data_IF_710288723412
#
_entry.id   IF_710288723412
#
_cell.length_a   1.000
_cell.length_b   1.000
_cell.length_c   1.000
_cell.angle_alpha   90.00
_cell.angle_beta   90.00
_cell.angle_gamma   90.00
#
_symmetry.space_group_name_H-M   'P 1'
#
loop_
_entity.id
_entity.type
_entity.pdbx_description
1 polymer ?
#
# COMPACT_ATOMS: atom_id res chain seq x y z
N UNK A 1 43.31 12.95 8.96
CA UNK A 1 42.35 13.55 8.99
C UNK A 1 42.82 15.01 9.90
N UNK A 2 42.43 16.09 9.14
CA UNK A 2 42.51 17.23 10.17
C UNK A 2 40.89 17.62 10.22
N UNK A 3 40.85 18.26 11.32
CA UNK A 3 39.58 18.71 11.52
C UNK A 3 38.58 19.72 10.46
N UNK A 4 39.65 20.55 9.22
CA UNK A 4 38.86 20.59 8.14
C UNK A 4 38.07 19.67 7.50
N UNK A 5 38.93 17.80 7.30
CA UNK A 5 38.40 17.03 6.69
C UNK A 5 37.24 16.77 7.32
N UNK A 6 37.41 16.83 8.72
CA UNK A 6 35.81 16.42 9.40
C UNK A 6 34.80 16.89 9.77
N UNK A 7 34.56 18.42 9.37
CA UNK A 7 33.97 19.36 9.29
C UNK A 7 33.00 19.10 7.93
N UNK A 8 33.87 18.80 6.41
CA UNK A 8 33.79 19.02 5.21
C UNK A 8 33.01 17.35 5.26
N UNK A 9 33.27 16.42 6.03
CA UNK A 9 32.80 15.32 5.86
C UNK A 9 31.05 15.43 6.51
N UNK A 10 31.01 15.73 7.87
CA UNK A 10 29.69 15.97 8.08
C UNK A 10 29.17 16.89 7.51
N UNK A 11 29.21 18.22 7.00
CA UNK A 11 29.12 18.69 6.06
C UNK A 11 28.04 17.98 4.82
N UNK A 12 29.05 16.95 4.16
CA UNK A 12 28.53 16.26 3.04
C UNK A 12 28.14 15.50 3.43
N UNK A 13 27.61 14.50 4.35
CA UNK A 13 26.77 13.47 4.67
C UNK A 13 25.19 14.17 5.19
N UNK A 14 25.47 15.40 5.73
CA UNK A 14 24.56 15.95 6.00
C UNK A 14 23.63 16.34 4.68
N UNK A 15 24.12 17.00 3.88
CA UNK A 15 23.42 17.43 2.07
C UNK A 15 23.33 16.24 1.55
N UNK A 16 24.20 15.12 1.52
CA UNK A 16 23.49 13.93 1.32
C UNK A 16 22.14 12.96 1.67
N UNK A 17 21.94 13.54 2.78
CA UNK A 17 20.94 13.04 3.73
C UNK A 17 19.75 14.10 3.56
N UNK A 18 19.73 15.13 3.58
CA UNK A 18 19.08 16.22 2.85
C UNK A 18 18.12 15.89 1.62
N UNK A 19 19.14 15.68 0.72
CA UNK A 19 19.12 15.45 -0.49
C UNK A 19 18.14 13.79 -0.69
N UNK A 20 18.54 12.83 0.16
CA UNK A 20 17.60 11.58 0.17
C UNK A 20 16.72 11.75 0.75
N UNK A 21 16.50 12.66 1.84
CA UNK A 21 14.96 13.12 2.11
C UNK A 21 14.08 13.50 1.22
N UNK A 22 14.23 14.91 0.77
CA UNK A 22 13.89 14.83 -0.83
C UNK A 22 13.32 13.95 -1.57
N UNK A 23 14.67 13.16 -2.33
CA UNK A 23 14.48 12.01 -2.92
C UNK A 23 13.37 11.05 -2.74
N UNK A 24 12.84 10.83 -1.07
CA UNK A 24 12.46 9.67 -0.44
C UNK A 24 11.03 10.51 -0.21
N UNK A 25 11.10 11.69 -0.32
CA UNK A 25 9.67 12.29 -0.29
C UNK A 25 8.92 12.50 -1.59
N UNK A 26 9.51 12.75 -2.80
CA UNK A 26 8.89 12.63 -4.17
C UNK A 26 8.62 11.11 -4.41
N UNK A 27 9.63 10.25 -3.94
CA UNK A 27 9.28 9.15 -4.56
C UNK A 27 7.68 8.22 -3.84
N UNK A 28 7.96 8.51 -2.36
CA UNK A 28 6.62 8.29 -1.76
C UNK A 28 5.61 8.98 -2.18
N UNK A 29 5.02 10.40 -2.61
CA UNK A 29 4.26 10.89 -2.99
C UNK A 29 3.88 10.34 -4.33
N UNK A 30 4.91 9.95 -5.47
CA UNK A 30 4.34 9.18 -6.31
C UNK A 30 3.30 7.95 -6.38
N UNK A 31 4.13 6.87 -5.15
CA UNK A 31 3.31 5.75 -4.70
C UNK A 31 2.06 6.57 -4.37
N UNK A 32 1.90 7.24 -3.28
CA UNK A 32 0.61 7.51 -2.03
C UNK A 32 -0.27 7.89 -3.90
N UNK A 33 -0.39 8.70 -4.98
CA UNK A 33 -0.77 9.03 -5.71
C UNK A 33 -1.33 7.68 -6.56
N UNK A 34 0.01 6.85 -6.74
CA UNK A 34 -1.17 5.74 -7.60
C UNK A 34 -1.49 4.69 -6.65
N UNK A 35 -1.41 4.85 -5.68
CA UNK A 35 -1.77 3.90 -4.40
C UNK A 35 -3.77 4.37 -4.56
N UNK A 36 -3.87 5.77 -4.20
CA UNK A 36 -4.93 6.59 -3.98
C UNK A 36 -5.73 6.35 -5.44
N UNK A 37 -5.38 6.10 -7.09
CA UNK A 37 -5.93 5.99 -8.01
C UNK A 37 -6.09 4.14 -8.06
N UNK A 38 -5.59 3.57 -7.68
CA UNK A 38 -5.99 1.78 -7.28
C UNK A 38 -6.74 1.73 -6.39
N UNK A 39 -7.09 2.29 -5.17
CA UNK A 39 -8.43 2.61 -4.38
C UNK A 39 -9.57 2.65 -5.28
N UNK A 40 -9.14 3.62 -6.00
CA UNK A 40 -10.76 4.33 -6.65
C UNK A 40 -10.98 3.29 -8.11
N UNK A 41 -9.78 2.78 -8.65
CA UNK A 41 -10.08 1.25 -9.35
C UNK A 41 -10.62 0.36 -8.69
N UNK A 42 -10.04 0.13 -7.18
CA UNK A 42 -10.68 -1.03 -6.74
C UNK A 42 -12.54 -0.99 -6.30
N UNK A 43 -12.73 0.34 -6.23
CA UNK A 43 -14.56 0.78 -5.86
C UNK A 43 -15.31 0.79 -6.36
N UNK A 44 -14.48 1.00 -7.81
CA UNK A 44 -15.34 0.88 -9.04
C UNK A 44 -15.12 -0.49 -9.99
N UNK A 45 -14.57 -0.91 -10.15
CA UNK A 45 -14.13 -1.68 -11.16
C UNK A 45 -14.89 -3.43 -10.16
N UNK A 46 -14.65 -3.28 -8.72
CA UNK A 46 -14.80 -4.35 -8.02
C UNK A 46 -12.97 -5.52 -8.02
N UNK A 47 -12.34 -5.33 -8.64
CA UNK A 47 -10.91 -6.72 -8.97
C UNK A 47 -10.13 -6.19 -7.99
N UNK A 48 -10.03 -7.50 -7.07
CA UNK A 48 -9.18 -7.91 -6.08
C UNK A 48 -7.90 -8.36 -6.78
N UNK A 49 -6.92 -7.67 -6.38
CA UNK A 49 -5.63 -7.97 -5.98
C UNK A 49 -5.40 -8.94 -5.33
N UNK A 50 -4.77 -10.38 -5.81
CA UNK A 50 -4.51 -11.29 -4.84
C UNK A 50 -3.29 -10.84 -3.88
N UNK A 51 -3.40 -10.79 -2.58
CA UNK A 51 -2.73 -10.55 -1.52
C UNK A 51 -2.40 -9.30 -2.02
N UNK A 52 -2.99 -7.87 -1.76
CA UNK A 52 -3.10 -5.82 -1.51
C UNK A 52 -1.72 -5.78 -0.66
N UNK A 53 -1.76 -6.33 0.15
CA UNK A 53 -0.55 -5.84 1.62
C UNK A 53 1.23 -6.56 0.33
N UNK A 54 0.98 -7.67 -0.03
CA UNK A 54 2.80 -7.54 -0.70
C UNK A 54 2.73 -6.77 -1.96
N UNK A 55 1.74 -5.95 -2.66
CA UNK A 55 2.06 -5.24 -3.69
C UNK A 55 1.66 -3.56 -3.02
N UNK A 56 1.09 -3.38 -1.41
CA UNK A 56 1.89 -1.45 -0.82
C UNK A 56 3.14 -2.18 0.02
N UNK A 57 3.23 -3.45 0.39
CA UNK A 57 4.84 -3.52 0.76
C UNK A 57 5.95 -3.59 -0.54
N UNK A 58 5.89 -4.00 -1.54
CA UNK A 58 6.66 -4.06 -2.87
C UNK A 58 6.49 -2.58 -2.97
N UNK A 59 5.66 -2.07 -3.54
CA UNK A 59 5.95 -0.17 -3.85
C UNK A 59 6.46 -0.05 -3.37
N UNK A 60 5.97 0.32 -1.64
CA UNK A 60 6.85 1.39 -0.76
C UNK A 60 8.65 0.80 -0.66
N UNK A 61 8.50 -0.72 -0.67
CA UNK A 61 10.55 -0.96 -0.94
C UNK A 61 10.84 -0.57 -2.35
N UNK A 62 9.92 -0.71 -3.09
CA UNK A 62 10.88 0.20 -4.85
C UNK A 62 10.73 1.92 -4.49
N UNK A 63 10.07 2.43 -3.71
CA UNK A 63 10.06 3.67 -3.27
C UNK A 63 11.20 4.14 -2.88
N UNK A 64 11.72 3.19 -1.72
CA UNK A 64 12.70 3.55 -0.76
C UNK A 64 14.09 3.47 -1.41
N UNK A 65 13.83 2.25 -2.41
CA UNK A 65 15.16 1.67 -2.97
C UNK A 65 15.73 2.97 -4.46
N UNK A 66 14.46 3.30 -4.76
CA UNK A 66 14.73 4.41 -5.77
C UNK A 66 15.26 5.68 -5.35
N UNK A 67 15.01 6.32 -3.82
CA UNK A 67 15.05 7.09 -3.53
C UNK A 67 16.64 6.99 -2.93
N UNK A 68 16.95 5.73 -2.55
CA UNK A 68 18.53 5.40 -1.89
C UNK A 68 19.13 5.47 -3.30
N UNK A 69 19.42 4.83 -4.40
CA UNK A 69 19.48 4.81 -5.14
C UNK A 69 20.21 6.33 -5.96
N UNK A 70 18.76 7.05 -6.04
CA UNK A 70 19.54 8.21 -6.36
C UNK A 70 20.16 9.42 -5.81
N UNK A 71 20.19 8.82 -4.50
CA UNK A 71 20.64 9.40 -3.25
C UNK A 71 22.05 9.46 -3.28
N UNK A 72 22.57 8.02 -3.42
CA UNK A 72 23.70 7.40 -3.95
C UNK A 72 24.77 8.29 -5.40
N UNK A 73 23.58 8.34 -6.12
CA UNK A 73 24.17 8.56 -7.51
C UNK A 73 24.25 10.50 -7.54
N UNK A 74 23.72 10.98 -6.62
CA UNK A 74 23.66 12.62 -6.39
C UNK A 74 24.34 12.72 -5.37
N UNK A 75 25.07 11.83 -4.59
CA UNK A 75 25.69 12.34 -3.50
C UNK A 75 26.92 13.64 -3.65
N UNK A 76 26.61 14.74 -2.94
CA UNK A 76 27.48 15.85 -2.44
C UNK A 76 29.19 15.49 -2.94
N UNK A 77 29.98 16.68 -3.56
CA UNK A 77 31.25 16.17 -3.25
C UNK A 77 31.54 17.09 -1.99
N UNK A 78 32.72 16.32 -1.86
CA UNK A 78 33.75 17.14 -0.57
C UNK A 78 33.71 18.34 -0.90
N UNK A 79 33.81 18.75 -2.01
CA UNK A 79 34.27 20.25 -2.92
C UNK A 79 33.11 21.36 -2.79
N UNK A 80 31.87 20.43 -3.06
CA UNK A 80 30.44 21.11 -2.66
C UNK A 80 30.38 21.89 -1.69
N UNK A 81 30.49 20.72 -0.49
CA UNK A 81 30.48 20.54 1.03
C UNK A 81 31.15 22.05 1.36
N UNK A 82 32.52 22.01 1.08
CA UNK A 82 33.22 23.51 1.10
C UNK A 82 32.63 24.54 0.72
N UNK A 83 32.21 24.66 -0.85
CA UNK A 83 31.81 25.66 -0.68
C UNK A 83 30.53 26.32 0.12
N UNK A 84 29.45 25.38 0.54
CA UNK A 84 28.55 25.00 1.14
C UNK A 84 29.02 25.84 2.53
N UNK A 85 29.94 25.16 2.91
CA UNK A 85 30.26 25.78 4.43
C UNK A 85 30.75 27.38 4.39
N UNK A 86 31.73 27.45 3.56
CA UNK A 86 32.04 28.80 2.83
C UNK A 86 31.07 30.08 2.64
N UNK A 87 29.93 29.61 2.10
CA UNK A 87 28.72 30.31 1.70
C UNK A 87 27.88 31.10 2.88
N UNK A 88 27.66 29.82 3.88
CA UNK A 88 26.91 29.88 4.91
C UNK A 88 27.76 30.41 6.22
N UNK A 89 28.72 30.19 6.57
CA UNK A 89 29.65 31.50 6.93
C UNK A 89 30.21 32.07 6.77
N UNK A 90 30.11 32.94 5.67
CA UNK A 90 30.67 33.84 4.89
C UNK A 90 31.92 33.81 4.75
N UNK A 91 33.10 32.46 5.29
CA UNK A 91 34.03 32.65 5.54
C UNK A 91 35.09 33.36 3.73
N UNK A 92 34.55 33.41 3.12
CA UNK A 92 35.04 34.29 1.50
C UNK A 92 36.33 32.66 1.25
N UNK A 93 35.31 31.77 0.58
CA UNK A 93 36.47 30.70 -0.15
C UNK A 93 37.05 29.64 1.13
N UNK A 94 37.56 30.27 2.04
CA UNK A 94 38.84 29.42 2.82
C UNK A 94 38.89 28.14 2.59
N UNK A 95 37.77 27.36 3.03
CA UNK A 95 37.39 26.07 2.94
C UNK A 95 37.47 25.55 1.33
N UNK A 96 37.10 26.09 0.15
CA UNK A 96 36.71 25.34 -0.86
C UNK A 96 38.71 25.48 -1.27
N UNK A 97 38.91 26.88 -1.11
CA UNK A 97 40.15 27.19 -1.54
C UNK A 97 41.31 26.17 -1.24
N UNK A 98 41.89 26.24 0.24
CA UNK A 98 42.37 25.26 1.03
C UNK A 98 42.16 23.68 0.74
N UNK A 99 40.83 23.25 0.53
CA UNK A 99 40.69 21.72 -0.64
C UNK A 99 41.32 21.55 -1.88
N UNK A 100 40.94 22.58 -2.50
CA UNK A 100 42.06 22.99 -3.83
C UNK A 100 43.31 22.97 -3.93
N UNK A 101 44.35 24.06 -2.96
CA UNK A 101 45.48 23.70 -3.32
C UNK A 101 46.43 22.72 -2.10
N UNK A 102 45.45 22.48 -1.67
CA UNK A 102 46.11 21.53 -0.65
C UNK A 102 47.12 20.32 -0.59
N UNK A 103 47.20 19.96 -2.23
CA UNK A 103 47.86 19.32 -3.50
C UNK A 103 49.27 20.08 -3.69
N UNK A 104 49.22 21.41 -4.00
CA UNK A 104 50.07 22.18 -3.93
C UNK A 104 51.54 22.25 -3.01
N UNK A 105 52.66 22.51 -3.73
CA UNK A 105 53.98 22.32 -2.77
C UNK A 105 54.53 23.65 -2.64
N UNK A 106 53.49 24.65 -2.34
CA UNK A 106 53.98 26.13 -2.15
C UNK A 106 53.73 26.66 -1.06
N UNK A 107 54.30 27.75 -0.21
CA UNK A 107 54.37 28.36 0.36
C UNK A 107 53.06 29.06 1.07
N UNK A 108 52.44 29.58 0.20
CA UNK A 108 51.42 30.31 0.06
C UNK A 108 49.76 29.45 0.53
N UNK A 109 50.11 28.20 -0.20
CA UNK A 109 49.06 26.94 -0.30
C UNK A 109 48.84 26.48 0.88
N UNK A 110 50.56 26.25 1.96
CA UNK A 110 50.19 25.98 3.07
C UNK A 110 50.01 26.56 3.79
N UNK A 111 50.16 27.92 3.63
CA UNK A 111 49.74 29.19 4.66
C UNK A 111 47.84 29.45 4.88
N UNK A 112 47.15 28.81 3.16
CA UNK A 112 45.86 28.78 2.89
C UNK A 112 45.13 27.94 3.83
N UNK A 113 45.99 26.33 4.03
CA UNK A 113 45.43 25.25 4.83
C UNK A 113 45.62 25.72 6.29
N UNK A 114 46.60 25.81 6.35
CA UNK A 114 46.93 26.41 8.02
C UNK A 114 45.59 27.41 8.73
N UNK A 115 45.52 28.59 7.75
CA UNK A 115 44.70 29.53 8.11
C UNK A 115 43.19 28.78 8.26
N UNK A 116 42.95 27.61 6.76
CA UNK A 116 41.02 27.31 6.84
C UNK A 116 41.10 26.14 7.97
N UNK A 117 42.72 25.54 8.43
CA UNK A 117 42.52 24.61 9.70
C UNK A 117 42.22 25.11 11.19
N UNK A 118 43.02 26.45 10.76
CA UNK A 118 42.63 27.55 12.38
C UNK A 118 41.07 27.59 12.40
N UNK A 119 40.49 28.34 11.45
CA UNK A 119 39.28 28.88 11.20
C UNK A 119 38.54 27.17 11.50
N UNK A 120 38.47 26.49 10.93
CA UNK A 120 38.32 24.67 10.93
C UNK A 120 37.87 25.13 13.20
N UNK A 121 38.77 25.03 13.88
CA UNK A 121 38.54 24.88 15.12
C UNK A 121 37.35 26.15 15.43
N UNK A 122 37.52 27.15 15.14
CA UNK A 122 36.66 27.91 15.89
C UNK A 122 35.06 27.95 15.80
N UNK A 123 35.02 27.30 14.36
CA UNK A 123 33.91 27.71 13.52
C UNK A 123 32.62 26.63 13.94
N UNK A 124 31.29 26.56 14.47
CA UNK A 124 30.57 25.49 14.82
C UNK A 124 29.28 25.60 13.48
N UNK A 125 29.89 24.47 13.33
CA UNK A 125 28.52 24.31 11.86
C UNK A 125 27.16 23.63 12.19
N UNK A 126 26.93 22.84 13.78
CA UNK A 126 25.34 21.87 13.17
C UNK A 126 24.38 23.13 13.19
N UNK A 127 24.22 24.33 13.62
CA UNK A 127 23.27 25.49 13.76
C UNK A 127 23.01 26.05 12.63
N UNK A 128 24.11 26.05 11.79
CA UNK A 128 24.14 27.09 10.07
C UNK A 128 23.78 25.69 8.99
N UNK A 129 23.71 24.15 8.94
CA UNK A 129 23.00 23.75 8.15
C UNK A 129 21.66 23.00 8.81
N UNK A 130 20.61 23.49 9.06
CA UNK A 130 19.28 22.67 9.64
C UNK A 130 18.89 21.33 8.67
N UNK A 131 17.95 20.99 9.15
CA UNK A 131 17.66 19.52 8.06
C UNK A 131 16.23 20.11 7.76
N UNK A 132 15.59 20.15 6.49
CA UNK A 132 14.98 20.61 5.83
C UNK A 132 13.80 19.57 5.79
N UNK A 133 12.43 19.38 6.57
CA UNK A 133 11.64 18.23 5.66
C UNK A 133 11.35 18.73 4.48
N UNK A 134 10.99 17.83 3.42
CA UNK A 134 10.42 18.28 2.41
C UNK A 134 8.94 19.19 2.21
N UNK A 135 8.50 20.48 1.33
CA UNK A 135 7.25 20.19 1.14
C UNK A 135 6.49 19.01 0.72
N UNK A 136 6.58 17.92 -0.26
CA UNK A 136 6.08 16.79 -0.46
C UNK A 136 5.54 16.02 0.53
N UNK A 137 6.47 15.92 1.92
CA UNK A 137 6.24 15.08 2.64
C UNK A 137 4.60 15.17 3.26
N UNK A 138 4.12 16.50 3.19
CA UNK A 138 3.17 17.06 3.83
C UNK A 138 1.73 16.44 2.42
N UNK A 139 2.54 16.54 1.63
CA UNK A 139 1.87 16.18 0.27
C UNK A 139 1.54 14.88 0.03
N UNK A 140 2.62 13.79 0.61
CA UNK A 140 1.86 12.41 0.54
C UNK A 140 0.97 11.66 2.30
N UNK A 141 1.09 13.18 3.02
CA UNK A 141 0.10 12.61 4.31
C UNK A 141 -1.34 12.93 4.16
N UNK A 142 -1.46 14.38 3.02
CA UNK A 142 -2.49 14.42 2.57
C UNK A 142 -2.88 13.56 1.47
N UNK A 143 -2.26 12.77 0.71
CA UNK A 143 -2.31 11.84 0.17
C UNK A 143 -2.76 10.49 0.51
N UNK A 144 -2.36 10.05 1.76
CA UNK A 144 -2.68 8.80 2.26
C UNK A 144 -3.84 8.99 3.10
N UNK A 145 -4.34 10.23 3.95
CA UNK A 145 -5.50 10.85 4.23
C UNK A 145 -6.73 10.41 3.38
N UNK A 146 -6.34 11.06 2.19
CA UNK A 146 -7.44 10.97 1.19
C UNK A 146 -7.74 9.49 0.90
N UNK A 147 -6.79 9.15 0.25
CA UNK A 147 -6.99 7.59 0.00
C UNK A 147 -7.51 6.90 1.27
N UNK A 148 -7.28 7.11 2.40
CA UNK A 148 -8.18 5.99 3.69
C UNK A 148 -9.42 6.54 3.62
N UNK A 149 -9.43 7.74 3.79
CA UNK A 149 -10.73 8.26 3.86
C UNK A 149 -11.80 7.96 2.69
N UNK A 150 -11.04 7.74 0.96
CA UNK A 150 -11.89 7.21 0.46
C UNK A 150 -12.51 6.04 0.25
N UNK A 151 -11.19 4.99 0.91
CA UNK A 151 -11.55 3.83 1.18
C UNK A 151 -12.76 3.45 2.89
N UNK A 152 -12.34 4.45 3.50
CA UNK A 152 -13.44 4.18 4.53
C UNK A 152 -15.21 4.70 4.36
N UNK A 153 -15.17 5.82 3.28
CA UNK A 153 -16.28 5.89 3.14
C UNK A 153 -17.05 5.78 1.93
N UNK A 154 -16.67 6.00 0.77
CA UNK A 154 -16.72 5.22 -0.37
C UNK A 154 -17.29 3.81 -0.13
N UNK A 155 -19.02 3.53 -0.35
CA UNK A 155 -19.34 2.61 -1.07
C UNK A 155 -19.04 1.92 -2.15
N UNK A 156 -18.61 0.83 -2.61
CA UNK A 156 -18.49 -0.06 -3.73
C UNK A 156 -19.58 0.52 -4.84
N UNK A 157 -19.13 0.97 -5.63
CA UNK A 157 -19.67 1.29 -6.89
C UNK A 157 -20.07 0.10 -7.86
N UNK A 158 -21.04 -0.81 -7.61
CA UNK A 158 -21.63 -2.08 -8.53
C UNK A 158 -21.96 -1.55 -9.83
N UNK A 159 -21.08 -0.88 -10.41
CA UNK A 159 -21.13 -0.57 -11.96
C UNK A 159 -21.71 -1.61 -13.24
N UNK A 160 -21.10 -2.90 -12.73
CA UNK A 160 -21.00 -4.03 -13.39
C UNK A 160 -22.16 -4.93 -12.77
N UNK A 161 -23.01 -4.89 -11.61
CA UNK A 161 -23.72 -5.55 -11.13
C UNK A 161 -23.72 -6.58 -10.59
N UNK A 162 -22.02 -7.37 -10.61
CA UNK A 162 -21.41 -8.00 -10.21
C UNK A 162 -21.46 -8.56 -9.09
N UNK A 163 -21.76 -7.39 -7.92
CA UNK A 163 -22.51 -8.07 -6.62
C UNK A 163 -24.31 -8.55 -6.39
N UNK A 164 -24.78 -8.03 -7.45
CA UNK A 164 -26.18 -8.31 -7.48
C UNK A 164 -26.34 -9.70 -8.33
N UNK A 165 -25.28 -9.92 -8.80
CA UNK A 165 -25.23 -11.61 -9.88
C UNK A 165 -24.72 -12.58 -8.37
N UNK A 166 -23.65 -12.05 -7.43
CA UNK A 166 -23.62 -12.96 -6.61
C UNK A 166 -24.41 -13.22 -5.49
N UNK A 167 -24.79 -12.28 -5.58
CA UNK A 167 -26.08 -12.42 -4.18
C UNK A 167 -27.20 -12.94 -5.02
N UNK A 168 -27.61 -12.78 -6.54
CA UNK A 168 -29.07 -14.13 -7.06
C UNK A 168 -28.49 -15.47 -6.93
N UNK A 169 -26.58 -15.48 -7.25
CA UNK A 169 -26.83 -16.87 -6.92
C UNK A 169 -26.87 -17.47 -5.62
N UNK A 170 -26.38 -16.66 -4.62
CA UNK A 170 -26.35 -17.14 -3.51
C UNK A 170 -27.72 -17.26 -2.64
N UNK A 171 -28.89 -16.58 -3.43
CA UNK A 171 -29.89 -16.44 -3.11
C UNK A 171 -30.75 -17.49 -3.72
N UNK A 172 -30.55 -17.79 -4.36
CA UNK A 172 -30.58 -19.43 -5.27
C UNK A 172 -30.29 -20.51 -4.72
N UNK A 173 -29.24 -20.43 -3.80
CA UNK A 173 -28.64 -21.43 -3.60
C UNK A 173 -29.04 -21.89 -2.02
N UNK A 174 -29.34 -20.29 -1.03
CA UNK A 174 -30.35 -20.04 0.00
C UNK A 174 -31.88 -21.43 -0.38
N UNK A 175 -32.11 -21.17 -1.20
CA UNK A 175 -33.84 -21.26 -1.65
C UNK A 175 -33.54 -22.60 -2.15
N UNK A 176 -32.91 -23.18 -2.71
CA UNK A 176 -32.05 -24.61 -3.06
C UNK A 176 -32.45 -24.98 -2.13
N UNK A 177 -31.69 -24.86 -0.89
CA UNK A 177 -31.18 -25.50 -0.02
C UNK A 177 -32.31 -25.76 0.90
N UNK A 178 -33.02 -24.50 1.25
CA UNK A 178 -34.60 -24.61 1.97
C UNK A 178 -35.63 -25.34 1.37
N UNK A 179 -35.40 -25.72 -0.06
CA UNK A 179 -36.73 -26.48 -0.84
C UNK A 179 -36.21 -28.05 -0.07
N UNK A 180 -34.86 -27.92 -0.29
CA UNK A 180 -34.35 -29.46 0.05
C UNK A 180 -34.62 -30.36 1.41
N UNK A 181 -34.28 -29.36 2.74
CA UNK A 181 -34.83 -29.07 3.70
C UNK A 181 -36.23 -29.69 4.35
N UNK A 182 -37.65 -28.25 3.49
CA UNK A 182 -38.83 -29.32 3.42
C UNK A 182 -39.33 -30.14 2.89
N UNK A 183 -38.36 -30.35 1.96
CA UNK A 183 -38.74 -32.05 1.16
C UNK A 183 -38.28 -32.92 2.16
N UNK A 184 -37.32 -32.47 2.67
CA UNK A 184 -36.69 -33.85 4.04
C UNK A 184 -37.57 -33.74 5.17
N UNK A 185 -38.30 -32.99 5.33
CA UNK A 185 -39.19 -32.70 6.24
C UNK A 185 -40.72 -33.61 6.11
N UNK A 186 -41.34 -32.81 4.81
CA UNK A 186 -42.15 -34.03 4.27
C UNK A 186 -42.00 -35.35 4.60
N UNK A 187 -40.85 -35.95 4.30
CA UNK A 187 -40.47 -37.48 3.80
C UNK A 187 -40.64 -37.96 5.30
N UNK A 188 -39.85 -37.25 6.16
CA UNK A 188 -39.85 -37.43 7.50
C UNK A 188 -41.41 -37.76 8.40
N UNK A 189 -42.10 -37.14 7.98
CA UNK A 189 -43.65 -36.66 8.50
C UNK A 189 -44.29 -37.88 7.49
N UNK A 190 -44.24 -38.51 6.01
CA UNK A 190 -44.64 -39.45 5.12
C UNK A 190 -44.35 -40.80 6.13
N UNK A 191 -42.78 -40.72 6.53
CA UNK A 191 -42.73 -41.96 6.88
C UNK A 191 -42.89 -42.30 8.57
N UNK A 192 -43.38 -41.02 9.16
CA UNK A 192 -43.59 -40.97 10.66
C UNK A 192 -45.47 -41.78 10.36
N UNK A 193 -46.21 -42.00 9.17
CA UNK A 193 -47.24 -42.26 9.69
C UNK A 193 -47.63 -43.67 9.56
N UNK A 194 -48.56 -44.32 10.35
CA UNK A 194 -49.23 -45.76 10.95
C UNK A 194 -49.28 -45.87 9.50
N UNK A 195 -48.74 -47.94 9.82
CA UNK A 195 -48.96 -48.88 8.73
C UNK A 195 -49.98 -49.06 7.92
N UNK A 196 -51.08 -48.34 8.16
CA UNK A 196 -52.57 -48.71 7.86
C UNK A 196 -52.72 -47.76 6.74
N UNK A 197 -52.05 -46.64 6.39
CA UNK A 197 -51.84 -45.73 5.36
C UNK A 197 -50.84 -45.90 4.61
N UNK A 198 -49.77 -46.56 4.43
CA UNK A 198 -48.33 -46.38 4.10
C UNK A 198 -48.70 -47.51 2.76
N UNK A 199 -49.42 -48.12 2.76
CA UNK A 199 -50.06 -49.34 1.59
C UNK A 199 -51.07 -48.87 0.73
N UNK A 200 -51.69 -47.41 1.34
CA UNK A 200 -52.24 -46.85 0.50
C UNK A 200 -51.15 -46.67 -1.08
N UNK A 201 -51.77 -46.81 -2.60
CA UNK A 201 -50.74 -46.78 -3.59
C UNK A 201 -50.53 -45.00 -4.05
N UNK A 202 -51.52 -44.19 -3.29
CA UNK A 202 -51.23 -42.90 -3.46
C UNK A 202 -50.06 -42.50 -2.85
N UNK A 203 -50.15 -43.28 -1.75
CA UNK A 203 -48.56 -42.32 -0.48
C UNK A 203 -47.66 -43.39 -1.06
N UNK A 204 -47.39 -44.27 -1.23
CA UNK A 204 -45.74 -44.97 -2.39
C UNK A 204 -45.65 -44.24 -3.48
N UNK A 205 -46.48 -43.57 -4.40
CA UNK A 205 -46.62 -42.40 -5.55
C UNK A 205 -45.84 -41.09 -5.01
N UNK A 206 -46.52 -40.73 -4.08
CA UNK A 206 -46.21 -39.30 -3.63
C UNK A 206 -44.54 -40.06 -2.75
N UNK A 207 -44.54 -41.16 -1.95
CA UNK A 207 -42.95 -40.85 -1.72
C UNK A 207 -41.57 -41.28 -2.53
N UNK A 208 -42.36 -42.10 -3.24
CA UNK A 208 -41.17 -42.46 -5.01
C UNK A 208 -41.48 -41.11 -5.47
N UNK A 209 -42.16 -40.19 -5.48
CA UNK A 209 -41.90 -38.96 -6.38
C UNK A 209 -40.96 -37.64 -5.54
N UNK A 210 -41.36 -37.88 -4.28
CA UNK A 210 -40.63 -37.06 -3.10
C UNK A 210 -39.42 -37.37 -2.84
N UNK A 211 -39.09 -38.88 -3.15
CA UNK A 211 -37.69 -38.95 -3.43
C UNK A 211 -36.54 -39.00 -4.59
N UNK A 212 -37.64 -38.99 -6.27
CA UNK A 212 -36.93 -38.43 -7.24
C UNK A 212 -37.04 -36.98 -7.10
N UNK A 213 -37.52 -36.58 -6.22
CA UNK A 213 -37.01 -34.21 -6.45
C UNK A 213 -35.83 -34.12 -5.27
N UNK A 214 -35.72 -35.71 -4.31
CA UNK A 214 -34.35 -34.67 -3.25
C UNK A 214 -33.20 -35.17 -4.43
N UNK A 215 -33.32 -36.41 -5.16
CA UNK A 215 -32.04 -36.50 -6.22
C UNK A 215 -31.66 -35.77 -7.59
N UNK A 216 -33.32 -35.08 -7.81
CA UNK A 216 -33.19 -34.17 -8.91
C UNK A 216 -32.63 -32.97 -8.64
N UNK A 217 -31.48 -31.98 -9.23
CA UNK A 217 -31.13 -30.95 -9.27
C UNK A 217 -32.76 -30.22 -9.18
N UNK A 218 -32.88 -29.45 -8.69
CA UNK A 218 -34.14 -28.56 -7.99
C UNK A 218 -34.53 -27.14 -9.24
N UNK A 219 -34.72 -27.39 -10.07
CA UNK A 219 -34.75 -26.18 -10.86
C UNK A 219 -35.86 -24.85 -10.81
N UNK A 220 -37.00 -25.65 -9.79
CA UNK A 220 -37.67 -24.52 -9.30
C UNK A 220 -37.81 -24.80 -8.08
N UNK A 221 -37.51 -23.76 -6.81
CA UNK A 221 -37.38 -23.77 -5.79
C UNK A 221 -39.11 -23.85 -5.43
N UNK A 222 -39.81 -22.88 -5.81
CA UNK A 222 -41.46 -22.68 -5.36
C UNK A 222 -41.96 -23.71 -5.84
N UNK A 223 -41.89 -24.38 -7.08
CA UNK A 223 -42.49 -25.24 -7.67
C UNK A 223 -42.37 -26.61 -6.63
N UNK A 224 -41.31 -27.08 -6.45
CA UNK A 224 -40.71 -28.23 -5.35
C UNK A 224 -41.51 -27.88 -3.92
N UNK A 225 -41.79 -26.93 -3.28
CA UNK A 225 -42.24 -26.91 -2.23
C UNK A 225 -44.06 -26.73 -2.19
N UNK A 226 -44.36 -26.01 -3.36
CA UNK A 226 -45.77 -26.14 -3.79
C UNK A 226 -46.52 -27.85 -3.82
N UNK A 227 -44.97 -28.48 -4.05
CA UNK A 227 -46.00 -29.79 -4.77
C UNK A 227 -45.28 -30.79 -3.27
N UNK A 228 -44.82 -30.26 -2.59
CA UNK A 228 -44.63 -31.30 -0.97
C UNK A 228 -45.63 -30.53 -0.29
N UNK A 229 -45.93 -30.08 -0.31
CA UNK A 229 -47.41 -29.07 0.68
C UNK A 229 -48.39 -29.90 0.05
N UNK A 230 -48.83 -30.20 -0.97
CA UNK A 230 -49.79 -31.28 -1.86
C UNK A 230 -49.80 -32.91 -1.20
N UNK A 231 -48.83 -33.38 -1.36
CA UNK A 231 -48.28 -34.26 -0.88
C UNK A 231 -48.88 -34.80 0.75
#
# INVERSE_FOLDING_TARGET
MSRLDHHVAAVQNKLAFDRFLHALAWTTLVVSILGLGAVLVYEIFQVYPPKPMIWIYSALGAAVLVAIVYAIWRRPSARDAAVAIDDRLGLKEKFSTALFVRTMKDPFANAAVRDAEQTAQSVSLRKKFPLSFPKATYGTATIVAAAFLTFWLMKPLDLFGKEKAKEKIARQEIKKQDAKKVVEQALAQVNSMPKSVADNEAVKLAKADLQKMLQAPVKDPEGTKRSAAKA
#
